data_IF_625137548661
#
_entry.id   IF_625137548661
#
_cell.length_a   1.000
_cell.length_b   1.000
_cell.length_c   1.000
_cell.angle_alpha   90.00
_cell.angle_beta   90.00
_cell.angle_gamma   90.00
#
_symmetry.space_group_name_H-M   'P 1'
#
loop_
_entity.id
_entity.type
_entity.pdbx_description
1 polymer ?
#
# COMPACT_ATOMS: atom_id res chain seq x y z
N UNK A 1 53.27 25.41 6.31
CA UNK A 1 52.23 23.84 7.31
C UNK A 1 51.65 23.71 7.01
N UNK A 2 51.92 22.22 5.81
CA UNK A 2 50.40 21.93 5.44
C UNK A 2 50.07 21.02 6.82
N UNK A 3 48.93 21.36 7.11
CA UNK A 3 48.39 20.11 8.06
C UNK A 3 48.22 19.06 7.66
N UNK A 4 48.17 17.68 8.16
CA UNK A 4 48.48 16.53 7.81
C UNK A 4 46.78 16.15 7.24
N UNK A 5 46.22 15.98 5.97
CA UNK A 5 44.70 15.58 5.54
C UNK A 5 44.58 14.40 6.03
N UNK A 6 43.69 14.24 6.93
CA UNK A 6 42.96 13.55 7.46
C UNK A 6 41.92 12.47 6.16
N UNK A 7 42.76 11.79 5.43
CA UNK A 7 41.99 10.84 5.02
C UNK A 7 41.43 9.93 5.91
N UNK A 8 39.99 10.29 6.19
CA UNK A 8 39.51 9.26 7.46
C UNK A 8 38.69 8.18 6.05
N UNK A 9 39.55 6.98 5.77
CA UNK A 9 39.27 6.14 5.29
C UNK A 9 37.99 5.93 5.82
N UNK A 10 36.84 5.41 4.61
CA UNK A 10 35.47 5.56 4.54
C UNK A 10 35.66 4.07 4.69
N UNK A 11 35.59 2.95 5.55
CA UNK A 11 35.23 2.01 6.05
C UNK A 11 33.63 1.91 5.55
N UNK A 12 33.16 1.39 4.57
CA UNK A 12 31.85 0.89 4.45
C UNK A 12 31.46 -0.06 5.40
N UNK A 13 30.28 0.26 6.37
CA UNK A 13 29.48 -0.49 7.09
C UNK A 13 29.20 -2.06 6.02
N UNK A 14 29.83 -3.42 6.06
CA UNK A 14 29.64 -3.88 5.64
C UNK A 14 28.27 -4.86 6.54
N UNK A 15 26.84 -4.14 5.53
CA UNK A 15 25.54 -5.28 6.44
C UNK A 15 26.03 -6.80 5.81
N UNK A 16 25.72 -7.59 7.15
CA UNK A 16 25.27 -9.40 6.38
C UNK A 16 24.12 -9.10 5.73
N UNK A 17 24.33 -10.13 4.66
CA UNK A 17 23.09 -10.27 3.69
C UNK A 17 22.01 -10.60 4.07
N UNK A 18 20.36 -10.52 3.91
CA UNK A 18 19.84 -11.33 4.61
C UNK A 18 19.12 -12.62 3.39
N UNK A 19 19.26 -13.41 4.15
CA UNK A 19 18.79 -15.26 3.48
C UNK A 19 17.74 -14.57 2.74
N UNK A 20 17.70 -14.67 1.40
CA UNK A 20 16.54 -14.35 0.16
C UNK A 20 15.47 -15.75 0.51
N UNK A 21 16.39 -16.99 0.28
CA UNK A 21 15.13 -18.14 0.37
C UNK A 21 14.53 -18.28 1.69
N UNK A 22 14.97 -17.50 3.08
CA UNK A 22 13.98 -17.42 3.99
C UNK A 22 13.21 -16.25 3.82
N UNK A 23 12.92 -15.16 3.19
CA UNK A 23 12.24 -14.22 3.10
C UNK A 23 10.85 -15.03 1.52
N UNK A 24 11.22 -15.93 1.05
CA UNK A 24 10.60 -16.40 0.12
C UNK A 24 9.63 -17.84 0.52
N UNK A 25 10.66 -18.42 1.19
CA UNK A 25 10.05 -19.18 2.24
C UNK A 25 8.69 -18.87 3.14
N UNK A 26 9.24 -17.58 3.86
CA UNK A 26 8.17 -16.91 4.36
C UNK A 26 6.77 -16.69 3.58
N UNK A 27 7.33 -15.39 2.70
CA UNK A 27 6.28 -15.77 1.59
C UNK A 27 5.68 -16.48 0.92
N UNK A 28 6.34 -17.91 0.90
CA UNK A 28 5.16 -18.92 0.84
C UNK A 28 4.14 -19.24 1.59
N UNK A 29 4.50 -19.42 2.91
CA UNK A 29 3.43 -20.06 3.71
C UNK A 29 2.52 -18.76 4.19
N UNK A 30 3.32 -17.70 4.32
CA UNK A 30 1.74 -16.63 4.49
C UNK A 30 2.32 -15.39 3.61
N UNK A 31 0.68 -14.75 2.80
CA UNK A 31 1.29 -14.18 1.77
C UNK A 31 1.33 -13.08 2.37
N UNK A 32 2.29 -12.42 1.90
CA UNK A 32 2.41 -11.01 2.89
C UNK A 32 3.33 -10.46 4.27
N UNK A 33 3.76 -11.80 4.00
CA UNK A 33 4.89 -11.93 5.84
C UNK A 33 6.22 -11.90 4.93
N UNK A 34 6.47 -12.16 3.70
CA UNK A 34 7.62 -11.81 3.47
C UNK A 34 7.99 -10.73 3.29
N UNK A 35 7.19 -9.97 2.78
CA UNK A 35 7.79 -8.31 3.11
C UNK A 35 7.95 -7.88 4.06
N UNK A 36 7.35 -8.09 5.46
CA UNK A 36 7.09 -8.21 7.17
C UNK A 36 8.99 -8.16 7.27
N UNK A 37 9.37 -9.50 6.50
CA UNK A 37 10.72 -10.21 6.92
C UNK A 37 11.93 -9.33 6.65
N UNK A 38 11.67 -8.12 5.41
CA UNK A 38 12.37 -7.36 4.84
C UNK A 38 13.02 -6.53 5.58
N UNK A 39 11.50 -6.07 6.46
CA UNK A 39 11.46 -4.21 7.37
C UNK A 39 10.11 -3.70 6.39
N UNK A 40 9.67 -4.29 5.00
CA UNK A 40 8.48 -3.70 4.25
C UNK A 40 7.13 -3.81 4.49
N UNK A 41 6.82 -3.51 6.28
CA UNK A 41 5.71 -3.62 6.43
C UNK A 41 4.29 -3.11 5.95
N UNK A 42 4.17 -2.17 5.05
CA UNK A 42 3.51 -1.84 4.96
C UNK A 42 2.77 -2.03 3.46
N UNK A 43 3.89 -2.38 3.01
CA UNK A 43 3.79 -3.49 1.80
C UNK A 43 3.58 -5.08 1.71
N UNK A 44 3.71 -5.64 2.44
CA UNK A 44 3.08 -6.26 3.54
C UNK A 44 1.69 -6.57 3.67
N UNK A 45 1.32 -5.47 4.54
CA UNK A 45 -0.36 -5.35 4.89
C UNK A 45 -1.02 -5.33 3.66
N UNK A 46 -0.85 -4.55 3.00
CA UNK A 46 -1.60 -4.02 1.62
C UNK A 46 -1.78 -6.00 0.84
N UNK A 47 -0.53 -6.40 0.38
CA UNK A 47 -0.78 -7.65 0.02
C UNK A 47 -1.65 -8.61 0.71
N UNK A 48 -1.86 -8.71 2.16
CA UNK A 48 -2.23 -9.54 3.04
C UNK A 48 -3.91 -8.66 2.70
N UNK A 49 -3.98 -7.68 2.50
CA UNK A 49 -5.45 -6.97 2.85
C UNK A 49 -6.18 -7.48 1.05
N UNK A 50 -5.16 -7.17 -0.01
CA UNK A 50 -5.54 -7.81 -1.12
C UNK A 50 -6.28 -9.25 -1.30
N UNK A 51 -5.53 -9.82 -0.68
CA UNK A 51 -5.37 -11.13 -0.30
C UNK A 51 -7.13 -11.79 0.49
N UNK A 52 -7.16 -11.16 1.63
CA UNK A 52 -8.05 -10.62 2.43
C UNK A 52 -9.49 -10.35 1.56
N UNK A 53 -9.59 -9.43 1.40
CA UNK A 53 -10.49 -8.75 0.02
C UNK A 53 -11.34 -9.51 -1.06
N UNK A 54 -10.11 -10.39 -2.19
CA UNK A 54 -10.11 -11.29 -2.61
C UNK A 54 -10.83 -12.71 -2.15
N UNK A 55 -10.84 -13.01 -0.90
CA UNK A 55 -11.54 -14.41 -0.36
C UNK A 55 -12.81 -13.57 0.18
N UNK A 56 -12.92 -12.41 0.80
CA UNK A 56 -14.28 -11.86 1.38
C UNK A 56 -15.29 -12.11 -0.33
N UNK A 57 -14.24 -11.27 -1.60
CA UNK A 57 -15.41 -11.61 -2.52
C UNK A 57 -16.10 -12.64 -3.05
N UNK A 58 -15.06 -13.63 -2.53
CA UNK A 58 -15.25 -15.18 -3.10
C UNK A 58 -16.76 -15.68 -2.58
N UNK A 59 -16.08 -15.50 -0.44
CA UNK A 59 -17.55 -15.49 -0.08
C UNK A 59 -18.87 -15.06 -0.39
N UNK A 60 -18.70 -13.93 -0.44
CA UNK A 60 -19.54 -13.07 -0.73
C UNK A 60 -20.56 -13.16 -1.30
N UNK A 61 -19.80 -13.75 -2.61
CA UNK A 61 -20.87 -14.19 -4.00
C UNK A 61 -21.07 -15.38 -3.66
N UNK A 62 -20.44 -15.92 -3.39
CA UNK A 62 -20.75 -17.49 -3.25
C UNK A 62 -22.02 -17.94 -1.93
N UNK A 63 -22.39 -17.55 -1.04
CA UNK A 63 -23.46 -17.17 -0.44
C UNK A 63 -24.67 -16.59 -0.77
N UNK A 64 -24.78 -15.71 -1.78
CA UNK A 64 -25.67 -14.86 -2.33
C UNK A 64 -26.04 -16.25 -3.53
N UNK A 65 -27.55 -17.08 -2.55
CA UNK A 65 -28.36 -18.04 -3.66
C UNK A 65 -29.45 -17.30 -4.33
N UNK A 66 -29.20 -16.35 -4.97
CA UNK A 66 -29.81 -15.54 -6.17
C UNK A 66 -28.90 -16.50 -7.54
N UNK A 67 -29.56 -17.22 -8.55
CA UNK A 67 -29.84 -17.86 -9.11
C UNK A 67 -28.55 -17.10 -10.35
N UNK A 68 -28.99 -15.47 -10.23
CA UNK A 68 -28.48 -14.47 -11.14
C UNK A 68 -26.97 -14.78 -11.44
N UNK A 69 -26.48 -15.65 -12.07
CA UNK A 69 -25.50 -15.54 -12.88
C UNK A 69 -23.77 -14.92 -12.82
N UNK A 70 -23.39 -14.90 -11.37
CA UNK A 70 -22.74 -14.64 -10.28
C UNK A 70 -21.92 -15.49 -10.25
N UNK A 71 -21.71 -17.40 -10.70
CA UNK A 71 -21.15 -17.96 -10.53
C UNK A 71 -19.38 -17.84 -11.83
N UNK A 72 -19.58 -17.28 -12.50
CA UNK A 72 -18.20 -16.53 -13.67
C UNK A 72 -17.73 -15.44 -12.70
N UNK A 73 -18.17 -14.87 -12.06
CA UNK A 73 -17.23 -14.07 -10.89
C UNK A 73 -16.75 -14.92 -10.05
N UNK A 74 -17.51 -15.61 -9.16
CA UNK A 74 -16.58 -16.84 -8.39
C UNK A 74 -15.29 -17.42 -8.51
N UNK A 75 -15.77 -17.64 -10.28
CA UNK A 75 -14.64 -18.50 -10.84
C UNK A 75 -13.51 -17.20 -11.32
N UNK A 76 -13.84 -16.47 -11.85
CA UNK A 76 -12.83 -15.33 -11.96
C UNK A 76 -11.67 -15.23 -10.98
N UNK A 77 -12.72 -14.65 -9.25
CA UNK A 77 -12.14 -14.13 -8.23
C UNK A 77 -10.96 -15.59 -7.86
N UNK A 78 -11.73 -16.56 -8.05
CA UNK A 78 -10.93 -18.11 -7.25
C UNK A 78 -9.75 -18.35 -8.30
N UNK A 79 -9.73 -17.85 -9.89
CA UNK A 79 -8.15 -17.89 -10.16
C UNK A 79 -7.85 -16.92 -9.96
N UNK A 80 -7.98 -15.61 -9.54
CA UNK A 80 -6.98 -14.90 -8.80
C UNK A 80 -6.49 -15.25 -7.89
N UNK A 81 -6.72 -16.18 -6.89
CA UNK A 81 -5.82 -16.29 -6.06
C UNK A 81 -4.36 -16.56 -5.97
N UNK A 82 -4.52 -18.05 -7.43
CA UNK A 82 -2.94 -18.18 -7.57
C UNK A 82 -2.01 -17.25 -8.19
N UNK A 83 -2.79 -17.18 -8.83
CA UNK A 83 -2.07 -15.14 -9.28
C UNK A 83 -1.61 -14.15 -8.27
N UNK A 84 -2.17 -13.63 -7.64
CA UNK A 84 -2.03 -13.28 -6.69
C UNK A 84 -0.56 -14.19 -5.30
N UNK A 85 -0.87 -14.88 -5.60
CA UNK A 85 0.28 -15.72 -4.80
C UNK A 85 1.54 -15.75 -5.31
N UNK A 86 1.90 -16.21 -6.41
CA UNK A 86 2.72 -16.37 -7.55
C UNK A 86 3.32 -14.62 -7.70
N UNK A 87 2.24 -13.33 -7.38
CA UNK A 87 2.81 -12.08 -7.45
C UNK A 87 3.56 -12.04 -6.33
N UNK A 88 2.90 -12.21 -5.05
CA UNK A 88 3.27 -11.93 -3.94
C UNK A 88 5.03 -12.93 -3.66
N UNK A 89 4.84 -14.38 -4.28
CA UNK A 89 6.33 -14.41 -4.14
C UNK A 89 7.20 -13.76 -4.89
N UNK A 90 6.89 -13.46 -6.15
CA UNK A 90 7.62 -12.91 -7.16
C UNK A 90 8.16 -11.66 -6.91
N UNK A 91 7.37 -10.88 -6.31
CA UNK A 91 7.17 -9.50 -5.49
C UNK A 91 8.55 -9.14 -4.00
N UNK A 92 8.08 -10.26 -3.44
CA UNK A 92 9.37 -10.16 -1.92
C UNK A 92 10.72 -11.10 -2.53
N UNK A 93 11.01 -11.67 -3.57
CA UNK A 93 12.32 -12.06 -4.50
C UNK A 93 12.93 -10.54 -5.04
N UNK A 94 12.20 -9.70 -5.95
CA UNK A 94 12.42 -8.57 -6.19
C UNK A 94 13.09 -7.83 -4.75
N UNK A 95 12.28 -7.43 -3.79
CA UNK A 95 12.13 -6.68 -2.89
C UNK A 95 13.21 -7.36 -1.25
N UNK A 96 14.05 -8.52 -2.09
CA UNK A 96 14.86 -8.97 -1.42
C UNK A 96 16.22 -9.05 -1.88
N UNK A 97 16.44 -8.91 -2.93
CA UNK A 97 17.47 -8.56 -3.84
C UNK A 97 17.93 -6.61 -3.90
N UNK A 98 16.85 -6.14 -3.71
CA UNK A 98 16.53 -4.53 -3.69
C UNK A 98 17.37 -3.93 -2.15
N UNK A 99 16.76 -5.02 -1.49
CA UNK A 99 17.83 -4.72 0.27
C UNK A 99 19.10 -5.31 0.24
N UNK A 100 19.47 -6.42 -0.41
CA UNK A 100 20.35 -7.33 -0.08
C UNK A 100 21.47 -6.17 -0.97
N UNK A 101 21.44 -5.29 -2.16
CA UNK A 101 22.09 -4.37 -2.67
C UNK A 101 22.04 -3.42 -2.15
N UNK A 102 21.41 -2.88 -1.16
CA UNK A 102 21.59 -1.88 -0.43
C UNK A 102 22.33 -2.14 0.39
N UNK A 103 22.64 -3.69 1.07
CA UNK A 103 23.18 -3.34 2.29
C UNK A 103 24.49 -3.46 1.72
N UNK A 104 24.75 -4.03 0.97
CA UNK A 104 25.74 -4.44 -0.04
C UNK A 104 26.43 -2.69 -0.47
N UNK A 105 25.90 -1.73 -0.76
CA UNK A 105 26.12 -0.17 -0.96
C UNK A 105 26.39 0.14 0.13
N UNK A 106 26.42 -0.38 1.84
CA UNK A 106 26.72 0.54 2.90
C UNK A 106 25.38 1.10 3.36
N UNK A 107 24.13 1.12 2.37
CA UNK A 107 23.62 1.98 3.15
C UNK A 107 22.89 1.52 4.37
N UNK A 108 22.45 2.16 5.39
CA UNK A 108 21.32 1.75 6.66
C UNK A 108 19.85 1.25 5.79
N UNK A 109 19.43 -0.05 6.93
CA UNK A 109 18.38 -1.12 6.04
C UNK A 109 16.92 -0.51 6.42
N UNK A 110 15.97 -0.46 6.10
CA UNK A 110 14.90 -0.33 6.46
C UNK A 110 14.73 -0.43 7.31
N UNK A 111 13.99 0.17 8.89
CA UNK A 111 14.07 -0.25 10.26
C UNK A 111 13.93 -1.43 10.75
N UNK A 112 14.90 -2.53 11.22
CA UNK A 112 14.39 -3.74 11.72
C UNK A 112 13.94 -3.86 12.95
N UNK A 113 12.53 -3.97 13.33
CA UNK A 113 11.48 -3.99 14.88
C UNK A 113 12.20 -4.14 15.85
N UNK A 114 13.44 -5.41 15.27
CA UNK A 114 14.24 -5.80 16.67
C UNK A 114 15.08 -5.04 16.79
N UNK A 115 15.51 -4.80 17.60
CA UNK A 115 16.82 -3.04 17.65
C UNK A 115 18.30 -3.86 17.36
N UNK A 116 18.59 -3.61 16.16
CA UNK A 116 19.70 -2.91 16.03
C UNK A 116 20.65 -1.93 16.13
N UNK A 117 20.34 -0.66 16.85
CA UNK A 117 20.98 0.47 16.99
C UNK A 117 22.13 0.65 16.55
N UNK A 118 22.64 0.19 15.42
CA UNK A 118 24.14 0.68 14.87
C UNK A 118 24.13 1.95 14.87
N UNK A 119 25.11 2.79 15.51
CA UNK A 119 25.38 4.07 15.04
C UNK A 119 26.34 4.04 13.71
N UNK A 120 25.24 3.94 12.90
CA UNK A 120 25.76 4.62 11.09
C UNK A 120 25.82 5.76 11.00
N UNK A 121 26.81 6.31 10.10
CA UNK A 121 26.74 7.43 9.69
C UNK A 121 24.76 8.29 8.92
N UNK A 122 24.63 9.41 9.37
CA UNK A 122 23.50 9.84 8.78
C UNK A 122 23.64 10.30 7.55
N UNK A 123 23.89 9.34 6.53
CA UNK A 123 23.88 9.78 4.72
C UNK A 123 22.67 10.65 4.23
N UNK A 124 22.87 11.86 4.09
CA UNK A 124 21.56 12.57 3.83
C UNK A 124 20.92 11.68 2.53
N UNK A 125 21.16 10.98 1.51
CA UNK A 125 20.99 10.33 0.77
C UNK A 125 20.46 9.36 1.18
N UNK A 126 20.38 8.68 2.39
CA UNK A 126 19.45 7.41 2.60
C UNK A 126 18.22 8.01 3.19
N UNK A 127 17.52 9.35 2.87
CA UNK A 127 16.30 9.64 3.27
C UNK A 127 14.85 9.46 1.97
N UNK A 128 16.24 9.58 0.94
CA UNK A 128 15.47 9.69 0.05
C UNK A 128 14.87 8.42 -0.84
N UNK A 129 15.67 7.25 -0.65
CA UNK A 129 15.51 5.69 -0.31
C UNK A 129 14.43 5.47 0.64
N UNK A 130 15.03 6.22 1.52
CA UNK A 130 14.04 5.41 2.78
C UNK A 130 12.10 6.05 2.51
N UNK A 131 12.26 6.86 2.17
CA UNK A 131 11.09 7.18 1.07
C UNK A 131 10.71 6.20 0.16
N UNK A 132 11.68 5.71 -0.87
CA UNK A 132 10.89 4.88 -1.72
C UNK A 132 10.75 3.11 -1.43
N UNK A 133 11.16 2.86 -0.11
CA UNK A 133 10.76 1.84 0.21
C UNK A 133 10.00 1.56 1.02
N UNK A 134 9.57 2.65 2.14
CA UNK A 134 8.79 2.95 2.83
C UNK A 134 7.36 3.50 2.55
N UNK A 135 7.12 3.90 1.40
CA UNK A 135 6.26 4.37 0.23
C UNK A 135 5.23 3.31 -0.05
N UNK A 136 4.09 3.68 0.76
CA UNK A 136 3.18 2.88 0.49
C UNK A 136 3.10 2.88 -1.01
N UNK A 137 3.52 1.86 -2.06
CA UNK A 137 2.69 1.73 -2.95
C UNK A 137 1.67 2.57 -3.45
N UNK A 138 1.73 4.03 -4.11
CA UNK A 138 0.01 4.63 -4.19
C UNK A 138 -0.52 3.85 -4.98
N UNK A 139 -0.19 3.30 -6.28
CA UNK A 139 -0.92 2.30 -7.17
C UNK A 139 -1.39 1.65 -6.20
N UNK A 140 -1.21 0.75 -5.42
CA UNK A 140 -1.49 -0.70 -4.66
C UNK A 140 -2.54 -0.18 -3.66
N UNK A 141 -2.17 0.68 -3.09
CA UNK A 141 -3.89 1.26 -2.56
C UNK A 141 -4.74 1.91 -3.26
N UNK A 142 -4.55 2.45 -4.91
CA UNK A 142 -5.49 2.70 -5.59
C UNK A 142 -5.98 1.88 -6.21
N UNK A 143 -5.41 0.76 -6.25
CA UNK A 143 -5.96 -0.39 -6.97
C UNK A 143 -6.58 -1.38 -5.76
N UNK A 144 -6.78 -1.17 -4.51
CA UNK A 144 -7.55 -1.81 -3.22
C UNK A 144 -8.68 -1.21 -3.40
N UNK A 145 -8.47 0.11 -3.20
CA UNK A 145 -9.81 1.21 -3.04
C UNK A 145 -10.78 0.83 -4.39
N UNK A 146 -10.12 0.64 -6.02
CA UNK A 146 -10.76 0.50 -7.15
C UNK A 146 -11.64 -0.93 -6.83
N UNK A 147 -10.76 -2.22 -6.61
CA UNK A 147 -11.30 -3.79 -6.34
C UNK A 147 -12.24 -3.69 -5.25
N UNK A 148 -12.27 -2.99 -3.84
CA UNK A 148 -13.08 -2.77 -2.85
C UNK A 148 -14.82 -1.70 -3.72
N UNK A 149 -13.90 -0.76 -4.28
CA UNK A 149 -15.44 -0.11 -4.91
C UNK A 149 -16.03 -1.30 -6.07
N UNK A 150 -15.38 -1.96 -6.55
CA UNK A 150 -15.94 -2.62 -7.77
C UNK A 150 -16.61 -3.58 -7.20
N UNK A 151 -15.82 -4.68 -6.25
CA UNK A 151 -16.60 -5.51 -5.44
C UNK A 151 -18.21 -4.48 -4.93
N UNK A 152 -18.36 -3.38 -4.44
CA UNK A 152 -19.34 -2.83 -3.70
C UNK A 152 -20.32 -2.67 -4.81
N UNK A 153 -20.00 -2.10 -5.54
CA UNK A 153 -20.61 -1.98 -7.19
C UNK A 153 -21.03 -2.91 -7.76
N UNK A 154 -20.49 -4.44 -7.71
CA UNK A 154 -21.15 -5.20 -8.09
C UNK A 154 -22.06 -6.16 -7.09
N UNK A 155 -22.03 -6.08 -5.63
CA UNK A 155 -22.99 -5.70 -4.40
C UNK A 155 -24.66 -5.30 -5.15
N UNK A 156 -24.49 -4.13 -5.47
CA UNK A 156 -25.15 -3.34 -5.89
C UNK A 156 -26.67 -3.88 -6.32
N UNK A 157 -27.02 -5.04 -6.48
CA UNK A 157 -28.23 -5.16 -7.14
C UNK A 157 -29.35 -4.78 -6.61
N UNK A 158 -29.34 -4.85 -5.37
CA UNK A 158 -30.41 -4.04 -4.30
C UNK A 158 -30.23 -2.63 -3.70
N UNK A 159 -29.35 -2.01 -3.82
CA UNK A 159 -29.23 -0.18 -3.51
C UNK A 159 -30.04 0.29 -4.12
N UNK A 160 -30.60 0.34 -5.76
CA UNK A 160 -31.60 1.04 -6.31
C UNK A 160 -33.00 1.42 -5.93
N UNK A 161 -33.63 0.82 -4.98
CA UNK A 161 -34.62 0.94 -4.57
C UNK A 161 -34.93 1.23 -3.28
N UNK A 162 -33.77 1.25 -2.40
CA UNK A 162 -33.24 2.25 -1.45
C UNK A 162 -32.66 3.41 -1.15
N UNK A 163 -31.73 3.64 -2.03
CA UNK A 163 -31.23 4.86 -2.47
C UNK A 163 -31.93 5.60 -3.48
N UNK A 164 -33.01 5.20 -3.84
CA UNK A 164 -33.66 6.95 -4.67
C UNK A 164 -33.51 8.02 -4.59
N UNK A 165 -33.85 8.07 -3.09
CA UNK A 165 -34.31 9.22 -2.31
C UNK A 165 -33.28 10.29 -2.24
N UNK A 166 -32.07 9.65 -2.56
CA UNK A 166 -31.48 10.72 -2.15
C UNK A 166 -30.43 11.61 -3.17
N UNK A 167 -30.62 10.52 -3.90
CA UNK A 167 -29.98 10.99 -5.73
C UNK A 167 -30.46 11.36 -6.72
N UNK A 168 -32.08 11.37 -6.58
CA UNK A 168 -33.50 11.84 -7.26
C UNK A 168 -33.94 12.78 -7.19
N UNK A 169 -33.93 14.13 -6.96
CA UNK A 169 -34.61 15.51 -7.56
C UNK A 169 -34.80 15.97 -5.77
N UNK A 170 -34.10 16.78 -5.13
CA UNK A 170 -34.29 17.81 -4.41
C UNK A 170 -33.28 17.73 -3.06
N UNK A 171 -33.34 16.67 -1.94
CA UNK A 171 -32.58 16.93 -1.18
C UNK A 171 -30.40 16.85 -1.75
N UNK A 172 -30.08 16.04 -2.97
CA UNK A 172 -28.89 16.12 -3.64
C UNK A 172 -28.69 17.58 -3.88
N UNK A 173 -29.64 18.05 -4.26
CA UNK A 173 -29.75 19.95 -5.12
C UNK A 173 -30.07 20.92 -3.39
N UNK A 174 -30.67 20.18 -2.89
CA UNK A 174 -30.28 21.23 -1.44
C UNK A 174 -28.29 21.19 -1.09
N UNK A 175 -28.24 19.76 -1.00
CA UNK A 175 -26.60 19.41 -0.35
C UNK A 175 -25.65 20.19 -1.39
N UNK A 176 -25.56 20.54 -2.64
CA UNK A 176 -25.22 20.95 -3.43
C UNK A 176 -25.18 22.49 -3.63
N UNK A 177 -26.25 23.22 -3.38
CA UNK A 177 -26.64 24.14 -3.22
C UNK A 177 -25.74 24.67 -1.47
N UNK A 178 -25.70 24.34 -0.71
CA UNK A 178 -25.20 24.38 0.71
C UNK A 178 -23.57 24.16 0.71
N UNK A 179 -23.04 23.22 -0.15
CA UNK A 179 -21.92 23.18 -0.11
C UNK A 179 -21.37 24.26 -0.77
N UNK A 180 -21.82 24.36 -1.87
CA UNK A 180 -21.66 25.94 -2.69
C UNK A 180 -21.26 27.01 -2.32
N UNK A 181 -22.46 27.53 -1.18
CA UNK A 181 -22.74 28.54 -0.39
C UNK A 181 -22.12 28.29 0.90
N UNK A 182 -21.27 27.23 1.40
CA UNK A 182 -20.59 27.12 2.58
C UNK A 182 -19.40 27.57 1.83
N UNK A 183 -18.50 26.90 1.05
CA UNK A 183 -17.11 27.00 0.06
C UNK A 183 -17.16 28.82 -0.09
N UNK A 184 -18.12 29.19 -0.78
CA UNK A 184 -17.74 30.60 -1.12
C UNK A 184 -18.03 31.85 -0.12
N UNK A 185 -18.50 31.31 1.18
CA UNK A 185 -18.53 32.04 2.84
C UNK A 185 -17.03 31.88 3.31
N UNK A 186 -15.96 30.53 2.65
CA UNK A 186 -14.73 30.23 3.44
C UNK A 186 -14.04 31.22 2.55
N UNK A 187 -14.22 31.08 0.99
CA UNK A 187 -13.43 31.89 0.09
C UNK A 187 -13.71 33.38 0.57
N UNK A 188 -14.72 34.42 1.04
CA UNK A 188 -14.74 35.41 1.44
C UNK A 188 -14.38 35.49 2.93
N UNK A 189 -14.21 34.67 3.37
CA UNK A 189 -13.02 35.16 4.72
C UNK A 189 -11.57 35.02 4.52
N UNK A 190 -10.91 34.01 3.57
CA UNK A 190 -9.69 34.49 3.32
C UNK A 190 -9.34 36.00 2.14
N UNK A 191 -10.43 36.58 2.07
CA UNK A 191 -9.94 38.14 1.55
C UNK A 191 -9.95 39.13 2.01
N UNK A 192 -10.38 39.22 3.26
CA UNK A 192 -10.26 40.28 4.19
C UNK A 192 -9.37 40.37 5.20
N UNK A 193 -7.80 38.97 5.05
CA UNK A 193 -6.67 39.04 5.89
C UNK A 193 -5.57 39.62 4.66
N UNK A 194 -5.63 39.90 3.46
CA UNK A 194 -5.04 40.64 2.81
C UNK A 194 -5.27 42.08 2.42
N UNK A 195 -5.95 42.94 3.19
CA UNK A 195 -6.04 44.30 2.89
C UNK A 195 -5.70 45.05 4.42
N UNK A 196 -4.49 45.01 5.19
CA UNK A 196 -4.38 45.61 6.47
C UNK A 196 -2.79 45.31 6.16
#
# INVERSE_FOLDING_TARGET
>A
MNGPEQNEGYYPVSYPPKKKWLAAMLAAFFPGTGHMYLGLMSRGILIMLMLALNIVGIVYFGIENEYDNKVLLIVLLSLMVPIQYFYNLFSVLQCAELVNDRRAAGLRPPADPLGASGTGPSQDGAGRWDGEIRQVPVGGIIVLLFAALFLFVLSRSDWGHRVPHLFGSLPGAVLLIGIGVLVWLWDRRGQSQKKE
#
